data_IF_184407143320
#
_entry.id   IF_184407143320
#
_cell.length_a   1.000
_cell.length_b   1.000
_cell.length_c   1.000
_cell.angle_alpha   90.00
_cell.angle_beta   90.00
_cell.angle_gamma   90.00
#
_symmetry.space_group_name_H-M   'P 1'
#
loop_
_entity.id
_entity.type
_entity.pdbx_description
1 polymer ?
#
# COMPACT_ATOMS: atom_id res chain seq x y z
N UNK A 1 -0.73 -63.67 50.79
CA UNK A 1 -0.10 -62.56 50.24
C UNK A 1 0.18 -62.60 49.17
N UNK A 2 -0.74 -62.38 48.67
CA UNK A 2 -1.12 -62.07 47.12
C UNK A 2 -1.17 -60.90 46.44
N UNK A 3 -0.22 -60.82 45.33
CA UNK A 3 -0.01 -59.47 45.17
C UNK A 3 -0.94 -59.15 43.52
N UNK A 4 -2.07 -58.34 43.60
CA UNK A 4 -2.75 -57.85 42.37
C UNK A 4 -2.06 -56.88 41.37
N UNK A 5 -1.19 -58.01 40.45
CA UNK A 5 -0.80 -57.04 39.29
C UNK A 5 -1.63 -56.24 38.69
N UNK A 6 -1.59 -55.03 38.51
CA UNK A 6 -2.34 -53.90 38.09
C UNK A 6 -1.88 -53.81 37.08
N UNK A 7 -2.53 -54.15 35.30
CA UNK A 7 -2.42 -53.94 34.14
C UNK A 7 -2.72 -52.71 34.03
N UNK A 8 -1.40 -52.09 32.99
CA UNK A 8 -1.24 -50.79 33.00
C UNK A 8 -2.80 -50.25 31.55
N UNK A 9 -3.74 -49.13 32.40
CA UNK A 9 -4.55 -48.29 31.25
C UNK A 9 -3.94 -47.60 30.11
N UNK A 10 -4.46 -48.41 29.28
CA UNK A 10 -3.95 -47.70 27.89
C UNK A 10 -4.67 -46.09 27.64
N UNK A 11 -3.70 -44.59 28.10
CA UNK A 11 -4.36 -43.81 27.97
C UNK A 11 -4.21 -43.82 26.29
N UNK A 12 -5.33 -44.61 25.65
CA UNK A 12 -5.24 -43.92 24.43
C UNK A 12 -6.25 -42.82 23.98
N UNK A 13 -5.76 -41.76 22.66
CA UNK A 13 -6.32 -40.06 23.01
C UNK A 13 -7.83 -41.70 22.33
N UNK A 14 -9.08 -40.35 22.26
CA UNK A 14 -10.44 -40.78 21.60
C UNK A 14 -10.24 -40.47 20.46
N UNK A 15 -10.22 -42.14 19.55
CA UNK A 15 -10.33 -42.03 17.80
C UNK A 15 -9.52 -43.24 17.51
N UNK A 16 -9.88 -43.37 16.36
CA UNK A 16 -9.33 -44.29 15.38
C UNK A 16 -8.00 -43.67 15.27
N UNK A 17 -6.69 -44.70 15.39
CA UNK A 17 -5.07 -44.22 14.96
C UNK A 17 -5.15 -43.59 14.00
N UNK A 18 -4.51 -42.20 13.56
CA UNK A 18 -4.32 -41.21 12.59
C UNK A 18 -3.64 -41.95 11.41
N UNK A 19 -4.36 -41.83 10.25
CA UNK A 19 -4.14 -42.69 9.27
C UNK A 19 -3.44 -41.61 8.24
N UNK A 20 -2.09 -41.93 8.09
CA UNK A 20 -1.18 -40.92 7.39
C UNK A 20 -1.05 -40.72 5.78
N UNK A 21 -2.01 -41.83 5.40
CA UNK A 21 -2.25 -42.11 4.02
C UNK A 21 -3.47 -41.49 3.39
N UNK A 22 -4.11 -40.29 4.28
CA UNK A 22 -5.06 -39.88 3.82
C UNK A 22 -4.71 -38.27 3.74
N UNK A 23 -3.61 -37.69 4.60
CA UNK A 23 -2.62 -36.62 4.06
C UNK A 23 -2.62 -36.51 2.24
N UNK A 24 -2.84 -35.57 2.32
CA UNK A 24 -2.77 -35.23 0.68
C UNK A 24 -1.29 -34.85 0.49
N UNK A 25 -0.60 -34.96 -0.60
CA UNK A 25 0.80 -34.84 -0.80
C UNK A 25 0.68 -33.80 -1.54
N UNK A 26 0.48 -32.30 -1.01
CA UNK A 26 0.50 -31.46 -1.85
C UNK A 26 1.98 -30.90 -1.95
N UNK A 27 2.92 -31.46 -2.92
CA UNK A 27 3.82 -30.64 -3.06
C UNK A 27 3.95 -29.51 -4.09
N UNK A 28 3.46 -28.51 -3.12
CA UNK A 28 3.88 -27.03 -3.59
C UNK A 28 5.64 -27.12 -4.21
N UNK A 29 5.84 -26.81 -5.13
CA UNK A 29 7.05 -26.21 -5.97
C UNK A 29 7.60 -24.96 -5.30
N UNK A 30 8.27 -24.92 -4.27
CA UNK A 30 8.83 -23.61 -3.97
C UNK A 30 10.05 -23.29 -4.61
N UNK A 31 9.73 -21.92 -5.07
CA UNK A 31 10.71 -21.36 -6.20
C UNK A 31 10.02 -20.71 -7.74
N UNK A 32 9.27 -21.30 -7.95
CA UNK A 32 8.53 -21.54 -9.15
C UNK A 32 7.80 -19.82 -9.63
N UNK A 33 8.13 -18.77 -8.15
CA UNK A 33 7.04 -17.69 -8.25
C UNK A 33 7.82 -16.67 -9.00
N UNK A 34 7.43 -16.53 -10.04
CA UNK A 34 8.12 -15.08 -10.75
C UNK A 34 6.80 -14.30 -10.41
N UNK A 35 7.62 -13.28 -9.56
CA UNK A 35 7.41 -12.38 -8.62
C UNK A 35 6.93 -10.86 -9.99
N UNK A 36 8.05 -11.05 -10.90
CA UNK A 36 7.99 -10.23 -11.62
C UNK A 36 6.52 -10.27 -12.99
N UNK A 37 6.48 -11.58 -13.35
CA UNK A 37 4.98 -11.70 -14.61
C UNK A 37 4.16 -11.68 -13.74
N UNK A 38 3.70 -11.86 -12.60
CA UNK A 38 2.47 -11.58 -11.18
C UNK A 38 2.36 -10.09 -11.37
N UNK A 39 3.44 -9.57 -11.58
CA UNK A 39 3.49 -7.81 -10.90
C UNK A 39 3.04 -6.93 -12.35
N UNK A 40 3.56 -7.77 -13.81
CA UNK A 40 3.06 -7.12 -14.94
C UNK A 40 1.47 -7.23 -15.50
N UNK A 41 1.53 -8.76 -14.82
CA UNK A 41 -0.41 -8.85 -15.20
C UNK A 41 -1.28 -8.44 -14.23
N UNK A 42 -0.83 -7.74 -13.34
CA UNK A 42 -1.50 -7.10 -11.89
C UNK A 42 -1.36 -5.42 -12.44
N UNK A 43 -0.52 -4.88 -13.53
CA UNK A 43 0.01 -3.29 -13.94
C UNK A 43 0.70 -2.64 -12.91
N UNK A 44 1.44 -3.65 -12.65
CA UNK A 44 2.61 -2.55 -11.21
C UNK A 44 4.13 -2.69 -11.80
N UNK A 45 4.13 -1.45 -12.40
CA UNK A 45 5.44 -1.10 -13.12
C UNK A 45 6.60 -0.97 -12.18
N UNK A 46 7.62 -1.68 -12.68
CA UNK A 46 8.93 -1.91 -11.22
C UNK A 46 9.34 -0.45 -11.35
N UNK A 47 9.52 -0.84 -10.18
CA UNK A 47 10.15 -0.03 -9.69
C UNK A 47 11.78 1.41 -10.45
N UNK A 48 11.24 2.68 -11.03
CA UNK A 48 12.05 3.21 -11.61
C UNK A 48 12.34 4.49 -10.81
N UNK A 49 13.31 5.00 -10.76
CA UNK A 49 13.72 6.47 -10.06
C UNK A 49 12.34 7.64 -10.84
N UNK A 50 11.92 8.30 -10.21
CA UNK A 50 10.97 9.05 -10.67
C UNK A 50 11.54 10.41 -11.74
N UNK A 51 11.17 10.81 -12.97
CA UNK A 51 11.99 11.57 -13.63
C UNK A 51 11.26 12.59 -13.06
N UNK A 52 11.58 13.73 -12.58
CA UNK A 52 10.80 15.02 -11.88
C UNK A 52 10.42 16.15 -13.39
N UNK A 53 11.01 15.57 -14.10
CA UNK A 53 10.97 16.51 -15.25
C UNK A 53 9.57 16.20 -15.99
N UNK A 54 9.78 15.17 -16.25
CA UNK A 54 8.69 13.99 -16.65
C UNK A 54 7.21 14.01 -15.92
N UNK A 55 7.41 14.21 -14.60
CA UNK A 55 6.23 14.56 -14.31
C UNK A 55 5.57 15.98 -14.12
N UNK A 56 6.56 16.62 -14.33
CA UNK A 56 6.14 18.28 -14.12
C UNK A 56 5.52 18.62 -15.21
N UNK A 57 5.83 17.67 -16.50
CA UNK A 57 5.29 18.22 -17.83
C UNK A 57 3.64 17.30 -17.64
N UNK A 58 3.69 15.76 -17.66
CA UNK A 58 2.59 15.54 -17.33
C UNK A 58 1.33 16.33 -16.41
N UNK A 59 1.72 16.69 -15.42
CA UNK A 59 1.01 17.55 -14.41
C UNK A 59 0.47 18.68 -15.33
N UNK A 60 1.45 19.58 -15.90
CA UNK A 60 0.97 20.92 -16.73
C UNK A 60 0.09 20.72 -17.91
N UNK A 61 0.26 19.33 -18.55
CA UNK A 61 -0.64 19.40 -19.45
C UNK A 61 -2.35 18.49 -19.04
N UNK A 62 -2.42 18.28 -17.30
CA UNK A 62 -3.53 17.99 -17.24
C UNK A 62 -4.49 19.33 -16.71
N UNK A 63 -4.99 19.64 -18.32
CA UNK A 63 -6.20 20.84 -18.13
C UNK A 63 -7.23 20.60 -17.85
N UNK A 64 -7.96 21.16 -17.24
CA UNK A 64 -10.05 21.22 -16.75
C UNK A 64 -9.90 20.03 -15.21
N UNK A 65 -8.42 20.33 -14.48
CA UNK A 65 -9.13 19.18 -13.45
C UNK A 65 -10.08 19.92 -12.96
N UNK A 66 -11.01 19.03 -12.06
CA UNK A 66 -12.21 19.62 -11.27
C UNK A 66 -11.84 18.92 -9.70
N UNK A 67 -12.43 19.57 -9.22
CA UNK A 67 -12.26 19.28 -7.98
C UNK A 67 -13.14 17.90 -7.33
N UNK A 68 -12.42 17.47 -6.19
CA UNK A 68 -13.16 16.19 -5.59
C UNK A 68 -14.97 16.55 -5.26
N UNK A 69 -15.51 15.39 -6.08
CA UNK A 69 -16.62 15.65 -5.32
C UNK A 69 -16.78 14.86 -3.72
N UNK A 70 -16.21 15.87 -2.83
CA UNK A 70 -16.45 15.14 -1.42
C UNK A 70 -16.75 15.94 -0.22
N UNK A 71 -17.96 15.86 0.46
CA UNK A 71 -18.72 16.48 1.35
C UNK A 71 -17.30 16.66 2.89
N UNK A 72 -16.54 15.36 2.59
CA UNK A 72 -15.74 15.61 3.51
C UNK A 72 -14.12 15.99 3.36
N UNK A 73 -13.86 16.58 2.17
CA UNK A 73 -12.81 17.45 1.71
C UNK A 73 -12.60 18.73 2.17
N UNK A 74 -11.25 18.96 3.15
CA UNK A 74 -11.37 20.06 3.35
C UNK A 74 -11.12 21.30 1.89
N UNK A 75 -10.13 20.67 1.12
CA UNK A 75 -10.07 21.44 -0.03
C UNK A 75 -9.95 20.35 -1.50
N UNK A 76 -11.01 20.77 -1.67
CA UNK A 76 -11.13 19.55 -2.73
C UNK A 76 -10.02 19.64 -4.05
N UNK A 77 -9.72 20.85 -4.62
CA UNK A 77 -8.82 21.10 -5.61
C UNK A 77 -7.72 20.40 -5.63
N UNK A 78 -7.18 21.02 -4.00
CA UNK A 78 -5.80 20.35 -3.50
C UNK A 78 -5.43 18.79 -3.31
N UNK A 79 -6.95 18.48 -3.46
CA UNK A 79 -6.89 16.78 -2.83
C UNK A 79 -6.64 16.01 -4.16
N UNK A 80 -7.28 16.55 -5.62
CA UNK A 80 -6.92 16.37 -6.66
C UNK A 80 -6.25 15.77 -7.11
N UNK A 81 -5.33 17.33 -7.16
CA UNK A 81 -3.80 17.63 -7.38
C UNK A 81 -2.92 16.24 -6.97
N UNK A 82 -3.16 15.95 -5.77
CA UNK A 82 -2.26 14.98 -5.10
C UNK A 82 -2.89 13.74 -5.03
N UNK A 83 -4.21 13.77 -5.67
CA UNK A 83 -4.53 11.98 -6.21
C UNK A 83 -3.67 11.93 -7.70
N UNK A 84 -3.46 12.55 -8.48
CA UNK A 84 -3.19 12.63 -9.19
C UNK A 84 -1.63 12.06 -9.01
N UNK A 85 -1.10 13.07 -8.77
CA UNK A 85 0.53 13.29 -8.64
C UNK A 85 0.50 11.59 -7.78
N UNK A 86 -0.25 11.35 -6.82
CA UNK A 86 0.14 10.27 -5.98
C UNK A 86 -0.36 8.53 -6.97
N UNK A 87 -1.08 8.93 -8.18
CA UNK A 87 -1.56 7.67 -8.36
C UNK A 87 -0.17 8.10 -9.63
N UNK A 88 0.23 8.57 -10.27
CA UNK A 88 0.80 8.42 -11.11
C UNK A 88 2.45 8.10 -10.57
N UNK A 89 2.60 8.14 -9.31
CA UNK A 89 3.79 7.52 -8.66
C UNK A 89 3.51 6.33 -8.37
N UNK A 90 2.77 5.99 -7.98
CA UNK A 90 2.14 4.28 -7.53
C UNK A 90 2.33 3.53 -8.96
N UNK A 91 1.75 4.23 -10.02
CA UNK A 91 0.98 2.94 -11.04
C UNK A 91 2.67 3.13 -12.04
N UNK A 92 2.87 4.07 -12.36
CA UNK A 92 3.60 4.61 -13.18
C UNK A 92 5.18 4.36 -13.05
N UNK A 93 5.75 4.53 -12.02
CA UNK A 93 6.86 4.65 -10.94
C UNK A 93 6.77 3.23 -9.90
N UNK A 94 6.30 2.63 -9.50
CA UNK A 94 6.25 2.05 -8.68
C UNK A 94 6.48 2.13 -7.18
N UNK A 95 6.53 3.14 -7.35
CA UNK A 95 7.06 3.90 -5.90
C UNK A 95 5.60 3.80 -4.57
N UNK A 96 5.52 3.48 -3.37
CA UNK A 96 4.62 3.55 -2.55
C UNK A 96 4.33 4.68 -1.68
N UNK A 97 5.51 5.77 -1.75
CA UNK A 97 5.75 6.84 -1.10
C UNK A 97 6.32 8.04 -1.62
N UNK A 98 5.97 9.35 -1.57
CA UNK A 98 6.67 10.52 -1.56
C UNK A 98 7.31 11.46 -0.80
N UNK A 99 8.01 11.92 -0.85
CA UNK A 99 8.75 12.43 -0.19
C UNK A 99 7.67 13.99 0.50
N UNK A 100 8.08 14.64 1.38
CA UNK A 100 7.46 16.08 1.74
C UNK A 100 8.46 17.14 0.13
N UNK A 101 9.77 17.10 0.54
CA UNK A 101 10.04 18.34 -0.40
C UNK A 101 9.68 18.34 -1.94
N UNK A 102 10.04 16.72 -2.07
CA UNK A 102 9.11 16.38 -3.36
C UNK A 102 7.79 16.27 -3.97
N UNK A 103 6.81 16.17 -3.02
CA UNK A 103 5.66 16.89 -2.72
C UNK A 103 5.21 18.05 -2.86
N UNK A 104 6.09 19.14 -2.45
CA UNK A 104 5.82 20.29 -2.60
C UNK A 104 6.38 21.11 -4.30
N UNK A 105 7.65 20.54 -4.53
CA UNK A 105 8.23 20.63 -5.95
C UNK A 105 7.10 20.48 -6.81
N UNK A 106 6.73 19.18 -6.83
CA UNK A 106 5.57 18.41 -7.69
C UNK A 106 4.33 19.16 -8.19
N UNK A 107 3.54 19.74 -7.03
CA UNK A 107 2.14 20.17 -6.32
C UNK A 107 2.36 21.32 -5.50
N UNK A 108 3.20 21.68 -4.90
CA UNK A 108 3.10 23.13 -3.37
C UNK A 108 2.10 24.29 -4.45
N UNK A 109 2.79 24.53 -5.59
CA UNK A 109 1.97 25.83 -6.81
C UNK A 109 0.75 25.49 -6.73
N UNK A 110 0.92 24.55 -7.21
CA UNK A 110 -0.66 24.01 -7.54
C UNK A 110 -1.81 24.02 -6.91
N UNK A 111 -1.21 23.67 -5.50
CA UNK A 111 -2.13 23.53 -4.46
C UNK A 111 -2.16 24.91 -4.11
N UNK A 112 -1.10 26.13 -3.64
CA UNK A 112 -1.19 27.03 -3.30
C UNK A 112 -0.72 26.78 -1.70
N UNK A 113 0.67 25.48 -1.33
CA UNK A 113 0.63 25.66 -0.17
C UNK A 113 2.11 24.68 -0.40
N UNK A 114 3.03 25.27 1.21
CA UNK A 114 4.66 25.57 0.71
C UNK A 114 4.83 25.78 1.87
N UNK A 115 5.95 24.64 2.51
CA UNK A 115 6.75 24.39 4.05
C UNK A 115 5.92 23.88 4.98
N UNK A 116 5.03 24.89 5.77
CA UNK A 116 4.63 24.39 7.09
C UNK A 116 2.94 23.76 7.12
N UNK A 117 2.51 24.94 5.88
CA UNK A 117 1.23 25.08 5.32
C UNK A 117 1.10 23.43 4.52
N UNK A 118 1.79 23.16 3.53
CA UNK A 118 2.41 21.57 3.05
C UNK A 118 1.89 20.58 4.47
N UNK A 119 2.67 20.69 4.82
CA UNK A 119 2.72 19.68 5.92
C UNK A 119 1.48 19.47 6.79
N UNK A 120 0.93 20.59 7.26
CA UNK A 120 -0.64 20.46 7.86
C UNK A 120 -1.55 20.04 7.14
N UNK A 121 -1.27 20.47 5.75
CA UNK A 121 -2.17 19.59 4.90
C UNK A 121 -2.15 18.14 4.75
N UNK A 122 -0.89 17.92 4.43
CA UNK A 122 -0.85 16.13 4.07
C UNK A 122 -1.32 15.05 5.73
N UNK A 123 -0.81 15.94 6.74
CA UNK A 123 -0.95 15.37 8.09
C UNK A 123 -2.70 15.96 8.29
N UNK A 124 -3.48 15.96 7.93
CA UNK A 124 -4.84 16.77 8.08
C UNK A 124 -5.46 15.28 7.37
N UNK A 125 -4.99 15.02 5.80
CA UNK A 125 -4.98 14.00 4.90
C UNK A 125 -4.73 12.79 5.55
N UNK A 126 -3.52 12.17 6.22
CA UNK A 126 -3.31 11.34 7.25
C UNK A 126 -4.26 10.98 8.32
N UNK A 127 -4.72 11.95 9.09
CA UNK A 127 -5.40 11.95 10.26
C UNK A 127 -6.99 11.25 9.88
N UNK A 128 -7.24 11.85 8.52
CA UNK A 128 -8.88 11.26 7.51
C UNK A 128 -8.22 9.88 6.86
N UNK A 129 -7.05 9.46 7.11
CA UNK A 129 -6.89 8.21 7.07
C UNK A 129 -7.00 7.72 5.34
N UNK A 130 -6.75 9.00 4.51
CA UNK A 130 -6.70 8.77 3.17
C UNK A 130 -5.07 8.95 2.67
N UNK A 131 -4.35 9.30 3.56
CA UNK A 131 -2.66 8.97 3.41
C UNK A 131 -2.28 8.60 4.64
N UNK A 132 -1.54 7.48 4.56
CA UNK A 132 -0.39 6.74 5.18
C UNK A 132 0.88 7.63 5.32
N UNK A 133 1.41 7.99 7.07
CA UNK A 133 2.42 8.71 6.90
C UNK A 133 3.93 7.37 7.13
N UNK A 134 4.71 7.69 6.48
CA UNK A 134 5.98 6.87 6.49
C UNK A 134 6.92 7.53 7.10
N UNK A 135 7.50 7.30 8.25
CA UNK A 135 8.91 7.15 8.69
C UNK A 135 10.25 6.23 8.31
N UNK A 136 11.33 6.73 8.21
CA UNK A 136 12.60 5.88 8.16
C UNK A 136 13.50 6.07 6.76
N UNK A 137 12.74 7.09 5.91
CA UNK A 137 13.50 7.93 5.04
C UNK A 137 14.24 8.98 5.16
N UNK A 138 14.87 9.50 4.47
CA UNK A 138 16.13 11.29 4.82
C UNK A 138 14.96 11.79 4.94
N UNK A 139 13.72 12.13 4.51
CA UNK A 139 12.18 12.75 5.22
C UNK A 139 11.18 11.84 5.48
N UNK A 140 10.42 12.61 5.67
CA UNK A 140 9.05 12.17 6.07
C UNK A 140 8.09 11.83 4.38
N UNK A 141 7.98 10.66 4.62
CA UNK A 141 7.07 10.21 3.14
C UNK A 141 5.36 10.13 3.24
N UNK A 142 4.95 10.18 2.43
CA UNK A 142 3.08 10.11 2.48
C UNK A 142 3.20 8.96 1.35
N UNK A 143 2.31 8.09 1.65
CA UNK A 143 1.70 7.16 0.60
C UNK A 143 0.12 7.24 0.78
N UNK A 144 -0.60 7.42 -0.72
CA UNK A 144 -1.91 6.94 -0.46
C UNK A 144 -2.68 5.93 -0.05
N UNK A 145 -3.60 5.82 0.47
CA UNK A 145 -4.32 5.09 1.12
C UNK A 145 -4.93 4.23 -0.46
N UNK A 146 -5.03 3.03 -0.91
CA UNK A 146 -5.83 2.65 -2.20
C UNK A 146 -7.03 2.78 -1.70
N UNK A 147 -8.04 2.64 -0.73
CA UNK A 147 -9.22 2.81 -0.82
C UNK A 147 -9.74 4.81 -1.09
N UNK A 148 -8.92 5.10 -0.86
CA UNK A 148 -8.60 6.67 -1.32
C UNK A 148 -8.83 7.00 -2.72
N UNK A 149 -7.60 6.43 -3.31
CA UNK A 149 -7.86 6.27 -4.70
C UNK A 149 -9.10 5.56 -5.80
N UNK A 150 -9.51 5.07 -4.99
CA UNK A 150 -10.88 4.05 -5.66
C UNK A 150 -12.51 5.27 -5.62
N UNK A 151 -12.28 6.31 -4.49
CA UNK A 151 -12.95 6.77 -4.90
C UNK A 151 -13.48 7.67 -5.92
N UNK A 152 -13.89 7.45 -6.72
CA UNK A 152 -14.11 8.68 -7.95
C UNK A 152 -15.70 9.28 -7.72
#
# INVERSE_FOLDING_TARGET
MEGEEQEPEEEGLPGPPPDPSRIPSIVRQVGDLNMQSQADEHGISKKTDPDIRAIMEFLDEVEDLEPLNNNLSGDPMAEAWLQILLTLIVREHGHSSLGVSTIEVLVGERMNREGIDLEIFLDRLWIMGRLEKIYGGVEVSYSPNPSWLEMK
#
